data_IF_517477327863
#
_entry.id   IF_517477327863
#
_cell.length_a   1.000
_cell.length_b   1.000
_cell.length_c   1.000
_cell.angle_alpha   90.00
_cell.angle_beta   90.00
_cell.angle_gamma   90.00
#
_symmetry.space_group_name_H-M   'P 1'
#
loop_
_entity.id
_entity.type
_entity.pdbx_description
1 polymer ?
#
# COMPACT_ATOMS: atom_id res chain seq x y z
N UNK A 1 -36.56 1.63 3.27
CA UNK A 1 -35.85 0.21 4.02
C UNK A 1 -34.89 -0.27 2.65
N UNK A 2 -33.72 -1.21 2.84
CA UNK A 2 -32.85 -1.38 1.84
C UNK A 2 -33.74 -3.03 1.42
N UNK A 3 -33.56 -3.25 0.19
CA UNK A 3 -34.30 -4.00 -0.58
C UNK A 3 -33.31 -5.30 -0.14
N UNK A 4 -31.99 -5.23 0.19
CA UNK A 4 -30.97 -6.48 0.68
C UNK A 4 -30.42 -6.41 1.26
N UNK A 5 -29.37 -6.67 2.35
CA UNK A 5 -28.77 -6.41 3.54
C UNK A 5 -27.85 -8.16 3.14
N UNK A 6 -26.46 -7.81 2.97
CA UNK A 6 -25.93 -9.25 2.80
C UNK A 6 -24.46 -8.84 3.33
N UNK A 7 -24.20 -10.40 4.53
CA UNK A 7 -22.73 -10.77 4.68
C UNK A 7 -22.22 -11.88 4.29
N UNK A 8 -21.53 -12.37 3.41
CA UNK A 8 -20.91 -13.49 2.57
C UNK A 8 -19.79 -13.35 2.94
N UNK A 9 -18.88 -14.90 3.75
CA UNK A 9 -18.19 -14.99 3.80
C UNK A 9 -17.29 -16.68 3.48
N UNK A 10 -16.37 -16.67 2.40
CA UNK A 10 -15.64 -17.84 1.86
C UNK A 10 -14.34 -18.35 2.30
N UNK A 11 -13.69 -19.30 1.69
CA UNK A 11 -12.14 -18.82 2.29
C UNK A 11 -11.52 -17.95 1.74
N UNK A 12 -11.89 -17.25 0.89
CA UNK A 12 -11.12 -16.46 -0.20
C UNK A 12 -11.02 -15.36 0.27
N UNK A 13 -12.55 -14.46 0.45
CA UNK A 13 -13.42 -13.29 0.21
C UNK A 13 -14.51 -13.32 1.40
N UNK A 14 -14.40 -11.60 2.31
CA UNK A 14 -15.56 -11.61 2.69
C UNK A 14 -16.22 -10.49 1.95
N UNK A 15 -17.41 -10.74 1.42
CA UNK A 15 -18.30 -9.56 0.67
C UNK A 15 -19.61 -9.05 1.75
N UNK A 16 -19.48 -7.92 1.93
CA UNK A 16 -20.70 -6.66 2.23
C UNK A 16 -21.35 -6.20 1.10
N UNK A 17 -23.12 -6.15 0.82
CA UNK A 17 -23.63 -5.79 0.27
C UNK A 17 -24.90 -5.15 0.69
N UNK A 18 -25.19 -3.37 -0.33
CA UNK A 18 -26.09 -3.06 0.66
C UNK A 18 -27.14 -2.49 -0.18
N UNK A 19 -28.19 -3.33 -1.10
CA UNK A 19 -29.00 -2.68 -2.17
C UNK A 19 -30.15 -1.55 -1.60
N UNK A 20 -30.39 -0.27 -2.39
CA UNK A 20 -30.71 -0.11 -2.02
C UNK A 20 -31.95 0.60 -3.58
N UNK A 21 -32.59 1.13 -3.50
CA UNK A 21 -33.87 1.50 -4.40
C UNK A 21 -33.33 1.98 -5.83
N UNK A 22 -32.02 2.81 -5.36
CA UNK A 22 -31.18 3.86 -6.30
C UNK A 22 -29.87 3.57 -6.77
N UNK A 23 -29.60 2.73 -5.86
CA UNK A 23 -27.83 2.58 -4.98
C UNK A 23 -27.65 1.11 -4.64
N UNK A 24 -26.76 0.49 -5.10
CA UNK A 24 -26.01 -0.95 -5.05
C UNK A 24 -24.31 -0.40 -4.44
N UNK A 25 -24.37 -1.13 -3.05
CA UNK A 25 -23.17 -0.62 -2.37
C UNK A 25 -22.72 -2.36 -2.11
N UNK A 26 -21.55 -2.13 -2.52
CA UNK A 26 -20.78 -4.04 -2.27
C UNK A 26 -19.09 -3.14 -2.09
N UNK A 27 -18.77 -4.42 -0.78
CA UNK A 27 -17.51 -3.99 -0.27
C UNK A 27 -16.87 -5.40 -0.28
N UNK A 28 -15.90 -5.81 -0.87
CA UNK A 28 -15.01 -6.94 -0.66
C UNK A 28 -13.76 -6.83 -0.41
N UNK A 29 -13.50 -7.78 0.66
CA UNK A 29 -11.78 -8.39 0.95
C UNK A 29 -11.57 -9.43 0.54
N UNK A 30 -10.68 -9.31 -0.02
CA UNK A 30 -9.49 -10.60 -0.40
C UNK A 30 -8.94 -10.94 0.92
N UNK A 31 -9.07 -11.84 1.30
CA UNK A 31 -8.15 -12.37 2.24
C UNK A 31 -6.71 -13.00 2.11
N UNK A 32 -6.66 -13.42 0.35
CA UNK A 32 -5.37 -13.52 0.42
C UNK A 32 -4.49 -12.71 -0.09
N UNK A 33 -4.76 -10.90 -0.33
CA UNK A 33 -4.09 -9.78 -0.26
C UNK A 33 -3.91 -9.22 1.10
N UNK A 34 -4.84 -9.53 2.49
CA UNK A 34 -4.93 -9.01 3.43
C UNK A 34 -3.74 -9.33 4.42
N UNK A 35 -2.81 -8.65 4.69
CA UNK A 35 -1.99 -9.05 5.53
C UNK A 35 -1.93 -8.53 7.09
N UNK A 36 -3.42 -8.65 7.23
CA UNK A 36 -4.00 -7.75 8.75
C UNK A 36 -3.33 -6.47 9.42
N UNK A 37 -2.70 -5.89 8.68
CA UNK A 37 -1.62 -5.01 9.22
C UNK A 37 -2.24 -3.57 9.90
N UNK A 38 -3.56 -4.10 10.22
CA UNK A 38 -4.43 -2.74 11.24
C UNK A 38 -4.74 -1.48 10.45
N UNK A 39 -4.37 -0.97 9.41
CA UNK A 39 -4.64 0.44 8.88
C UNK A 39 -5.78 0.73 8.65
N UNK A 40 -6.33 0.05 8.16
CA UNK A 40 -8.35 0.05 7.90
C UNK A 40 -8.97 0.09 9.31
N UNK A 41 -8.90 -0.97 10.28
CA UNK A 41 -8.98 -0.77 11.40
C UNK A 41 -9.22 0.16 12.45
N UNK A 42 -7.68 0.96 12.19
CA UNK A 42 -7.57 2.16 12.60
C UNK A 42 -7.98 3.34 12.30
N UNK A 43 -8.04 3.62 11.12
CA UNK A 43 -9.08 4.39 10.24
C UNK A 43 -10.49 4.52 10.14
N UNK A 44 -11.08 3.58 9.97
CA UNK A 44 -12.27 3.35 9.86
C UNK A 44 -13.30 4.05 10.76
N UNK A 45 -13.91 4.82 10.73
CA UNK A 45 -14.37 6.75 11.28
C UNK A 45 -15.90 5.64 12.27
N UNK A 46 -16.39 4.48 11.71
CA UNK A 46 -17.30 3.53 12.67
C UNK A 46 -16.85 2.41 13.36
N UNK A 47 -15.67 2.34 13.31
CA UNK A 47 -14.95 1.23 14.07
C UNK A 47 -15.59 0.10 13.70
N UNK A 48 -16.39 -0.04 12.52
CA UNK A 48 -16.97 -1.54 11.74
C UNK A 48 -15.82 -2.62 11.75
N UNK A 49 -14.42 -1.89 11.77
CA UNK A 49 -13.51 -3.82 11.00
C UNK A 49 -12.85 -4.06 12.61
N UNK A 50 -13.06 -5.41 12.91
CA UNK A 50 -12.20 -5.99 13.97
C UNK A 50 -11.23 -6.31 13.24
N UNK A 51 -10.27 -5.95 13.85
CA UNK A 51 -8.65 -6.94 13.85
C UNK A 51 -8.57 -8.33 14.71
N UNK A 52 -8.12 -9.41 14.94
CA UNK A 52 -8.18 -10.45 15.56
C UNK A 52 -6.68 -11.30 15.44
N UNK A 53 -5.49 -11.46 16.43
CA UNK A 53 -4.87 -11.91 15.69
C UNK A 53 -4.73 -13.71 16.13
N UNK A 54 -4.34 -14.60 15.48
CA UNK A 54 -4.01 -15.58 15.20
C UNK A 54 -3.17 -15.92 16.24
N UNK A 55 -3.98 -17.20 17.31
CA UNK A 55 -3.46 -17.89 17.79
C UNK A 55 -2.39 -18.59 17.14
N UNK A 56 -1.28 -18.83 17.84
CA UNK A 56 0.06 -19.89 17.03
C UNK A 56 0.19 -21.00 18.00
N UNK A 57 0.36 -22.20 17.74
CA UNK A 57 0.45 -23.27 18.46
C UNK A 57 2.32 -23.73 18.49
N UNK A 58 2.38 -23.89 19.25
CA UNK A 58 4.38 -24.41 19.37
C UNK A 58 4.81 -25.10 18.23
N UNK A 59 5.99 -24.46 17.63
CA UNK A 59 6.16 -25.08 16.64
C UNK A 59 5.91 -24.68 15.18
N UNK A 60 4.35 -23.90 14.80
CA UNK A 60 3.77 -23.37 13.60
C UNK A 60 4.82 -22.11 13.73
N UNK A 61 4.25 -21.94 12.10
CA UNK A 61 4.76 -19.94 11.99
C UNK A 61 3.53 -19.10 12.27
N UNK A 62 3.64 -18.46 12.86
CA UNK A 62 2.59 -16.81 13.01
C UNK A 62 2.00 -16.49 11.85
N UNK A 63 0.71 -16.51 11.58
CA UNK A 63 -0.31 -15.98 10.31
C UNK A 63 -0.15 -15.02 10.83
N UNK A 64 -0.68 -13.98 9.63
CA UNK A 64 -1.71 -12.80 9.62
C UNK A 64 -2.70 -12.63 10.18
N UNK A 65 -2.60 -11.59 11.49
CA UNK A 65 -4.44 -11.12 11.64
C UNK A 65 -5.40 -11.04 10.55
N UNK A 66 -6.59 -12.13 11.57
CA UNK A 66 -7.86 -11.29 10.22
C UNK A 66 -7.77 -10.64 10.64
N UNK A 67 -9.33 -10.22 9.45
CA UNK A 67 -9.81 -8.89 9.66
C UNK A 67 -11.80 -9.76 9.53
N UNK A 68 -12.70 -8.90 10.65
CA UNK A 68 -13.67 -8.85 10.74
C UNK A 68 -14.19 -7.50 9.80
N UNK A 69 -15.63 -7.12 9.69
CA UNK A 69 -16.61 -6.15 8.99
C UNK A 69 -17.72 -6.36 9.57
N UNK A 70 -18.21 -5.80 10.99
CA UNK A 70 -19.62 -5.79 11.08
C UNK A 70 -19.96 -4.92 10.32
N UNK A 71 -21.14 -5.35 9.64
CA UNK A 71 -22.40 -4.88 8.54
C UNK A 71 -22.94 -3.72 9.14
N UNK A 72 -23.24 -4.02 10.38
CA UNK A 72 -24.21 -2.61 11.06
C UNK A 72 -23.57 -1.37 11.69
N UNK A 73 -22.14 -1.61 11.31
CA UNK A 73 -21.88 -0.51 11.74
C UNK A 73 -20.90 0.05 10.37
N UNK A 74 -20.88 -0.68 9.35
CA UNK A 74 -20.22 -0.49 8.12
C UNK A 74 -21.28 0.84 7.28
N UNK A 75 -21.04 1.80 6.77
CA UNK A 75 -21.19 2.82 6.08
C UNK A 75 -20.74 2.66 4.56
N UNK A 76 -20.11 2.21 4.07
CA UNK A 76 -19.74 1.56 2.78
C UNK A 76 -18.82 3.12 2.16
N UNK A 77 -18.35 3.96 3.08
CA UNK A 77 -17.64 5.05 3.07
C UNK A 77 -15.99 4.74 1.92
N UNK A 78 -15.60 3.65 2.20
CA UNK A 78 -14.06 3.75 1.31
C UNK A 78 -12.95 4.00 1.53
N UNK A 79 -12.78 4.56 2.87
CA UNK A 79 -11.89 5.09 3.69
C UNK A 79 -10.79 3.72 3.38
N UNK A 80 -11.59 2.32 4.09
CA UNK A 80 -10.39 1.37 3.82
C UNK A 80 -9.69 0.89 2.93
N UNK A 81 -10.63 1.24 1.80
CA UNK A 81 -10.56 1.02 0.30
C UNK A 81 -9.20 1.73 -0.38
N UNK A 82 -8.95 3.00 0.06
CA UNK A 82 -8.51 4.32 -0.18
C UNK A 82 -6.63 3.80 0.43
N UNK A 83 -6.64 3.17 1.47
CA UNK A 83 -6.01 3.60 2.80
C UNK A 83 -5.34 1.85 2.47
N UNK A 84 -5.53 1.14 1.56
CA UNK A 84 -5.16 -0.39 1.58
C UNK A 84 -3.86 -0.20 0.77
N UNK A 85 -2.86 -0.95 1.62
CA UNK A 85 -1.06 -0.50 0.63
C UNK A 85 -1.18 -1.85 -0.09
N UNK A 86 -1.80 -3.09 0.64
CA UNK A 86 -1.75 -4.38 -0.46
C UNK A 86 -3.07 -4.36 -1.47
N UNK A 87 -4.52 -3.26 -1.35
CA UNK A 87 -5.74 -3.47 -2.80
C UNK A 87 -5.99 -4.20 -1.82
N UNK A 88 -6.00 -4.58 -1.30
CA UNK A 88 -7.05 -6.24 -0.01
C UNK A 88 -8.58 -5.57 0.06
N UNK A 89 -8.68 -4.35 0.01
CA UNK A 89 -10.32 -4.08 0.08
C UNK A 89 -10.90 -3.00 -0.91
N UNK A 90 -12.37 -3.53 -1.68
CA UNK A 90 -12.61 -2.28 -3.07
C UNK A 90 -13.58 -2.27 -2.47
N UNK A 91 -14.29 -0.65 -2.56
CA UNK A 91 -15.64 -0.57 -2.58
C UNK A 91 -16.43 -0.18 -3.84
N UNK A 92 -17.30 -0.39 -4.08
CA UNK A 92 -17.98 -0.11 -5.26
C UNK A 92 -19.38 0.57 -4.91
N UNK A 93 -20.17 1.38 -6.16
CA UNK A 93 -21.31 1.79 -6.21
C UNK A 93 -21.76 1.47 -7.21
N UNK A 94 -22.72 0.89 -7.59
CA UNK A 94 -23.63 0.30 -8.70
C UNK A 94 -22.48 -0.38 -9.72
N UNK A 95 -21.90 -0.91 -9.44
CA UNK A 95 -20.69 -1.87 -9.95
C UNK A 95 -19.36 -1.01 -10.04
N UNK A 96 -19.28 0.46 -10.14
CA UNK A 96 -18.40 1.24 -10.74
C UNK A 96 -17.42 1.45 -9.29
N UNK A 97 -15.85 1.35 -9.74
CA UNK A 97 -14.92 2.10 -8.20
C UNK A 97 -15.29 3.91 -7.88
N UNK A 98 -16.14 3.97 -7.66
CA UNK A 98 -16.74 5.33 -7.02
C UNK A 98 -17.23 5.37 -6.04
N UNK A 99 -15.30 6.45 -5.15
CA UNK A 99 -15.66 6.51 -3.52
C UNK A 99 -15.94 7.88 -3.04
N UNK A 100 -17.25 7.97 -3.33
CA UNK A 100 -17.85 9.37 -2.97
C UNK A 100 -16.62 10.51 -1.86
N UNK A 101 -16.21 10.01 -0.67
CA UNK A 101 -15.54 10.74 0.39
C UNK A 101 -14.49 11.19 -0.49
N UNK A 102 -13.90 10.50 -1.90
CA UNK A 102 -12.77 10.93 -2.66
C UNK A 102 -13.12 12.27 -3.93
N UNK A 103 -14.70 11.99 -4.40
CA UNK A 103 -15.15 12.80 -5.22
C UNK A 103 -15.04 14.00 -4.42
N UNK A 104 -15.93 14.40 -3.30
CA UNK A 104 -16.58 15.24 -2.24
C UNK A 104 -14.89 15.60 -1.57
N UNK A 105 -13.43 15.69 -2.04
CA UNK A 105 -12.35 16.26 -2.04
C UNK A 105 -12.24 15.88 0.18
N UNK A 106 -13.18 14.51 0.55
CA UNK A 106 -13.52 14.83 2.10
C UNK A 106 -12.16 13.81 2.40
N UNK A 107 -11.64 13.45 1.76
CA UNK A 107 -10.50 11.95 1.93
C UNK A 107 -9.35 11.98 0.91
N UNK A 108 -8.35 11.79 1.31
CA UNK A 108 -7.48 12.42 -0.14
C UNK A 108 -7.18 10.79 -0.88
N UNK A 109 -6.41 10.88 -2.29
CA UNK A 109 -5.88 9.85 -2.51
C UNK A 109 -4.47 10.02 -2.31
N UNK A 110 -3.73 8.38 -1.69
CA UNK A 110 -2.54 8.32 -1.68
C UNK A 110 -1.52 8.29 -2.99
N UNK A 111 -0.53 9.12 -2.90
CA UNK A 111 0.32 9.34 -3.85
C UNK A 111 1.40 8.43 -3.39
N UNK A 112 1.58 7.23 -4.71
CA UNK A 112 2.52 6.26 -4.35
C UNK A 112 2.53 6.20 -6.24
N UNK A 113 3.80 5.94 -6.47
CA UNK A 113 4.24 5.46 -8.18
C UNK A 113 5.45 4.58 -8.43
N UNK A 114 5.41 3.94 -9.29
CA UNK A 114 6.73 3.26 -9.78
C UNK A 114 6.79 3.62 -11.16
N UNK A 115 7.85 4.16 -11.56
CA UNK A 115 8.29 4.76 -12.92
C UNK A 115 9.62 3.82 -13.52
N UNK A 116 9.47 3.45 -14.85
CA UNK A 116 10.21 2.41 -15.45
C UNK A 116 10.39 3.04 -16.53
N UNK A 117 12.41 3.29 -16.67
CA UNK A 117 12.69 3.80 -17.92
C UNK A 117 12.88 2.95 -18.77
N UNK A 118 11.91 1.93 -19.40
CA UNK A 118 12.45 1.16 -20.67
C UNK A 118 13.92 1.13 -21.80
N UNK A 119 14.57 2.58 -21.62
CA UNK A 119 15.70 2.63 -22.65
C UNK A 119 17.08 2.53 -21.91
N UNK A 120 16.96 1.78 -20.37
CA UNK A 120 17.96 1.37 -19.84
C UNK A 120 17.47 0.00 -19.52
N UNK A 121 16.49 -0.61 -19.79
CA UNK A 121 16.06 -1.71 -19.53
C UNK A 121 17.09 -2.93 -20.45
N UNK A 122 17.59 -3.71 -20.03
CA UNK A 122 18.23 -5.05 -21.32
C UNK A 122 17.31 -5.70 -21.37
N UNK A 123 17.49 -6.73 -22.68
CA UNK A 123 16.20 -7.19 -23.40
C UNK A 123 16.08 -8.34 -22.32
N UNK A 124 17.38 -9.15 -21.81
CA UNK A 124 17.58 -10.20 -20.98
C UNK A 124 17.17 -9.72 -19.55
N UNK A 125 17.11 -8.88 -19.44
CA UNK A 125 16.54 -8.68 -17.65
C UNK A 125 15.53 -9.17 -17.30
N UNK A 126 15.09 -9.52 -16.38
CA UNK A 126 13.94 -10.03 -15.39
C UNK A 126 14.20 -9.62 -13.85
N UNK A 127 15.09 -8.97 -13.15
CA UNK A 127 15.31 -8.89 -11.87
C UNK A 127 14.38 -8.08 -11.36
N UNK A 128 13.71 -7.23 -11.61
CA UNK A 128 12.78 -6.59 -11.27
C UNK A 128 11.04 -7.64 -11.28
N UNK A 129 11.38 -8.30 -11.91
CA UNK A 129 9.86 -9.76 -11.94
C UNK A 129 10.36 -10.18 -10.70
N UNK A 130 11.79 -10.71 -10.81
CA UNK A 130 12.28 -11.89 -9.76
C UNK A 130 12.06 -11.27 -8.15
N UNK A 131 12.55 -10.10 -8.22
CA UNK A 131 12.92 -9.23 -6.93
C UNK A 131 11.25 -9.37 -6.50
N UNK A 132 10.27 -9.01 -7.05
CA UNK A 132 9.00 -8.90 -6.72
C UNK A 132 8.57 -9.51 -5.00
N UNK A 133 8.52 -9.05 -4.29
CA UNK A 133 8.00 -10.09 -2.91
C UNK A 133 6.57 -10.80 -3.28
N UNK A 134 5.58 -10.22 -3.96
CA UNK A 134 4.18 -10.27 -3.96
C UNK A 134 4.13 -10.66 -5.40
N UNK A 135 4.80 -10.72 -6.50
CA UNK A 135 4.52 -10.96 -7.93
C UNK A 135 3.62 -9.92 -8.76
N UNK A 136 3.79 -9.02 -8.62
CA UNK A 136 3.01 -7.31 -9.32
C UNK A 136 3.82 -7.30 -10.24
N UNK A 137 5.22 -7.60 -10.99
CA UNK A 137 5.31 -7.40 -11.87
C UNK A 137 5.59 -7.98 -12.91
N UNK A 138 5.65 -8.50 -14.43
CA UNK A 138 5.99 -9.08 -15.20
C UNK A 138 6.16 -8.39 -16.43
N UNK A 139 7.85 -9.00 -16.44
CA UNK A 139 8.17 -8.52 -18.18
C UNK A 139 8.19 -9.39 -19.32
N UNK A 140 8.09 -8.58 -19.83
CA UNK A 140 7.78 -9.08 -21.56
C UNK A 140 8.81 -9.10 -22.67
N UNK A 141 9.13 -9.56 -23.58
CA UNK A 141 10.29 -9.26 -24.93
C UNK A 141 9.41 -9.27 -25.65
N UNK A 142 9.22 -8.01 -26.56
CA UNK A 142 8.44 -7.88 -27.57
C UNK A 142 9.36 -7.79 -28.92
N UNK A 143 8.72 -8.19 -30.20
CA UNK A 143 9.22 -8.03 -31.16
C UNK A 143 8.94 -7.15 -31.99
N UNK A 144 9.44 -5.87 -32.88
CA UNK A 144 9.21 -4.83 -33.29
C UNK A 144 7.82 -4.55 -33.60
N UNK A 145 6.88 -5.80 -34.18
CA UNK A 145 5.77 -5.69 -34.53
C UNK A 145 4.84 -6.12 -33.14
N UNK A 146 4.92 -5.49 -32.19
CA UNK A 146 4.68 -5.97 -30.70
C UNK A 146 4.19 -7.48 -30.20
N UNK A 147 4.69 -8.40 -31.08
CA UNK A 147 4.66 -10.01 -30.62
C UNK A 147 5.05 -10.03 -29.31
N UNK A 148 4.71 -10.80 -28.38
CA UNK A 148 5.71 -11.60 -27.21
C UNK A 148 6.09 -12.77 -27.56
N UNK A 149 7.46 -12.85 -27.16
CA UNK A 149 8.76 -13.14 -27.39
C UNK A 149 8.85 -14.43 -26.27
N UNK A 150 8.62 -15.73 -26.15
CA UNK A 150 8.40 -16.53 -25.08
C UNK A 150 10.16 -17.02 -25.06
N UNK A 151 10.97 -17.26 -26.12
CA UNK A 151 12.07 -18.10 -25.93
C UNK A 151 13.05 -17.08 -26.55
N UNK A 152 13.57 -16.77 -26.10
CA UNK A 152 14.69 -15.54 -26.42
C UNK A 152 15.87 -15.96 -27.27
N UNK A 153 16.32 -17.31 -25.94
CA UNK A 153 17.57 -18.21 -26.27
C UNK A 153 17.36 -18.77 -27.65
N UNK A 154 16.63 -18.78 -28.61
CA UNK A 154 16.21 -19.53 -30.17
C UNK A 154 16.88 -18.73 -30.75
N UNK A 155 16.21 -17.10 -30.52
CA UNK A 155 16.36 -15.75 -31.64
C UNK A 155 18.49 -15.30 -31.77
N UNK A 156 18.40 -15.23 -33.08
CA UNK A 156 19.93 -14.64 -33.14
C UNK A 156 20.40 -13.16 -32.82
N UNK A 157 21.51 -12.74 -32.41
CA UNK A 157 21.78 -11.81 -32.07
C UNK A 157 21.04 -10.56 -32.35
N UNK A 158 20.79 -10.53 -33.93
CA UNK A 158 20.67 -9.53 -34.60
C UNK A 158 18.74 -9.34 -34.13
N UNK A 159 18.13 -10.43 -34.05
CA UNK A 159 16.64 -10.02 -33.78
C UNK A 159 16.33 -10.21 -32.34
N UNK A 160 17.46 -10.25 -31.41
CA UNK A 160 17.84 -9.77 -30.07
C UNK A 160 17.51 -8.42 -29.88
N UNK A 161 18.86 -8.03 -30.95
CA UNK A 161 18.73 -6.17 -30.45
C UNK A 161 17.43 -5.47 -31.09
N UNK A 162 16.73 -6.26 -31.98
CA UNK A 162 15.57 -5.65 -32.34
C UNK A 162 14.37 -5.51 -31.36
N UNK A 163 14.23 -6.46 -30.11
CA UNK A 163 13.67 -6.67 -29.01
C UNK A 163 13.30 -5.23 -28.34
N UNK A 164 11.87 -5.21 -27.76
CA UNK A 164 11.42 -4.27 -26.96
C UNK A 164 11.40 -4.89 -25.81
N UNK A 165 11.52 -4.04 -24.55
CA UNK A 165 11.51 -4.44 -23.15
C UNK A 165 10.10 -4.00 -23.15
N UNK A 166 8.89 -4.80 -22.23
CA UNK A 166 7.68 -4.04 -21.91
C UNK A 166 7.85 -4.63 -19.94
N UNK A 167 7.22 -3.64 -19.55
CA UNK A 167 7.08 -3.84 -17.95
C UNK A 167 5.85 -3.56 -17.17
N UNK A 168 5.36 -4.56 -17.29
CA UNK A 168 3.81 -4.55 -16.41
C UNK A 168 3.82 -4.44 -14.81
N UNK A 169 2.59 -3.53 -14.58
CA UNK A 169 2.82 -3.84 -12.87
C UNK A 169 1.91 -3.56 -12.30
N UNK A 170 1.31 -3.88 -11.19
CA UNK A 170 -0.28 -4.16 -11.01
C UNK A 170 -0.05 -2.80 -9.84
N UNK A 171 -0.05 -1.67 -9.75
CA UNK A 171 0.08 -0.04 -9.13
C UNK A 171 -0.89 -0.51 -7.91
N UNK A 172 -1.96 -1.01 -7.71
CA UNK A 172 -3.25 -0.83 -7.38
C UNK A 172 -3.08 -1.49 -6.16
N UNK A 173 -2.33 -2.66 -6.46
CA UNK A 173 -1.49 -3.92 -5.20
C UNK A 173 -0.31 -3.22 -4.84
N UNK A 174 0.69 -2.74 -5.37
CA UNK A 174 1.91 -2.59 -4.91
C UNK A 174 1.86 -1.41 -3.80
N UNK A 175 2.75 -2.08 -2.55
CA UNK A 175 2.85 -1.08 -1.31
C UNK A 175 3.85 -0.47 -1.38
N UNK A 176 4.63 -0.34 -2.84
CA UNK A 176 6.11 0.06 -3.36
C UNK A 176 7.19 0.21 -1.90
N UNK A 177 7.58 -0.98 -1.58
CA UNK A 177 8.54 -1.67 -0.71
C UNK A 177 9.97 -1.44 -0.80
N UNK A 178 10.50 -1.28 -2.97
CA UNK A 178 11.65 -0.71 -3.15
C UNK A 178 12.39 -1.39 -3.43
N UNK A 179 12.36 -2.88 -3.32
CA UNK A 179 12.95 -3.94 -3.89
C UNK A 179 12.99 -3.67 -5.49
N UNK A 180 12.48 -3.81 -5.91
CA UNK A 180 12.89 -3.46 -7.47
C UNK A 180 13.73 -2.73 -8.00
N UNK A 181 13.53 -0.88 -7.42
CA UNK A 181 14.68 -0.02 -7.25
C UNK A 181 15.85 -0.53 -6.97
N UNK A 182 16.05 -1.17 -5.56
CA UNK A 182 17.26 -1.45 -5.46
C UNK A 182 17.86 -2.66 -6.16
N UNK A 183 17.27 -3.65 -6.55
CA UNK A 183 17.79 -4.45 -7.14
C UNK A 183 18.07 -3.98 -8.61
N UNK A 184 17.38 -3.47 -9.02
CA UNK A 184 17.70 -3.02 -10.84
C UNK A 184 19.39 -2.35 -10.65
N UNK A 185 19.73 -3.42 -11.68
CA UNK A 185 21.09 -3.06 -11.95
C UNK A 185 21.55 -2.10 -12.65
N UNK A 186 20.34 -1.37 -13.58
CA UNK A 186 21.05 -0.11 -14.84
C UNK A 186 20.05 1.37 -13.81
N UNK A 187 19.55 1.23 -12.73
CA UNK A 187 19.06 2.20 -11.98
C UNK A 187 17.66 2.86 -12.91
N UNK A 188 17.28 1.99 -13.46
CA UNK A 188 15.89 2.01 -14.65
C UNK A 188 14.59 2.03 -13.85
N UNK A 189 14.39 1.96 -12.54
CA UNK A 189 12.97 2.17 -11.39
C UNK A 189 13.42 2.91 -10.80
N UNK A 190 12.38 3.92 -10.11
CA UNK A 190 11.94 5.11 -9.52
C UNK A 190 10.76 4.73 -9.04
N UNK A 191 10.82 4.12 -7.47
CA UNK A 191 9.63 4.03 -6.22
C UNK A 191 9.73 5.18 -5.40
N UNK A 192 7.94 5.60 -5.75
CA UNK A 192 7.52 6.39 -4.53
C UNK A 192 6.78 6.25 -3.84
N UNK A 193 7.28 6.01 -2.33
CA UNK A 193 6.81 5.40 -1.45
C UNK A 193 5.13 6.52 -1.08
N UNK A 194 4.28 5.77 0.03
CA UNK A 194 3.71 6.64 0.30
C UNK A 194 3.52 6.71 1.93
N UNK A 195 3.93 5.68 2.70
CA UNK A 195 4.16 5.47 3.98
C UNK A 195 5.72 5.67 4.30
N UNK A 196 5.62 6.69 5.14
CA UNK A 196 7.33 7.00 6.12
C UNK A 196 7.22 6.46 7.22
N UNK A 197 7.99 5.86 7.75
CA UNK A 197 7.91 5.83 9.44
C UNK A 197 9.13 5.70 9.96
N UNK A 198 9.45 4.64 11.13
CA UNK A 198 10.23 4.98 12.01
C UNK A 198 10.11 3.39 12.59
N UNK A 199 10.89 1.99 12.55
CA UNK A 199 10.00 0.71 13.36
C UNK A 199 11.44 0.82 14.41
N UNK A 200 11.02 0.10 15.34
CA UNK A 200 12.30 -0.43 16.23
C UNK A 200 11.73 -1.37 16.72
N UNK A 201 12.29 -2.68 16.96
CA UNK A 201 12.66 -3.84 17.98
C UNK A 201 13.61 -3.86 18.74
N UNK A 202 13.09 -3.52 20.33
CA UNK A 202 13.82 -3.83 21.43
C UNK A 202 14.38 -5.20 22.03
N UNK A 203 15.36 -5.55 21.52
CA UNK A 203 16.32 -6.83 21.29
C UNK A 203 15.98 -7.52 22.83
N UNK A 204 16.07 -6.77 23.71
CA UNK A 204 16.22 -7.07 25.22
C UNK A 204 14.80 -7.51 25.92
N UNK A 205 13.41 -7.17 25.00
CA UNK A 205 12.14 -7.91 25.30
C UNK A 205 11.36 -8.66 24.37
N UNK A 206 12.71 -8.80 23.38
CA UNK A 206 11.83 -10.06 22.32
C UNK A 206 12.50 -11.44 23.12
N UNK A 207 11.42 -12.28 23.02
CA UNK A 207 11.55 -13.76 23.62
C UNK A 207 12.63 -14.40 22.72
N UNK A 208 13.62 -15.09 23.26
CA UNK A 208 14.02 -16.10 22.56
C UNK A 208 13.88 -16.91 21.67
N UNK A 209 14.49 -16.86 20.10
CA UNK A 209 13.60 -17.65 18.84
C UNK A 209 12.86 -17.22 18.29
N UNK A 210 11.77 -16.29 19.00
CA UNK A 210 10.79 -15.79 18.33
C UNK A 210 11.14 -14.96 17.03
N UNK A 211 10.78 -15.53 15.90
CA UNK A 211 9.98 -15.15 14.67
C UNK A 211 8.80 -14.47 14.05
N UNK A 212 7.56 -14.46 15.39
CA UNK A 212 6.08 -14.33 14.71
C UNK A 212 6.24 -12.99 13.48
N UNK A 213 7.30 -11.78 14.01
CA UNK A 213 7.11 -10.96 12.99
C UNK A 213 7.57 -11.13 11.82
N UNK A 214 9.05 -11.55 11.69
CA UNK A 214 9.41 -11.84 10.72
C UNK A 214 8.40 -12.88 10.01
N UNK A 215 7.72 -14.00 10.24
CA UNK A 215 6.68 -14.80 9.79
C UNK A 215 5.79 -14.13 8.87
N UNK A 216 5.03 -12.78 9.02
CA UNK A 216 4.10 -12.71 8.71
C UNK A 216 4.52 -11.05 7.85
N UNK A 217 5.26 -11.00 7.67
CA UNK A 217 6.48 -10.14 7.07
C UNK A 217 5.82 -9.96 5.18
N UNK A 218 5.15 -9.24 4.95
CA UNK A 218 4.61 -9.58 3.18
C UNK A 218 5.82 -9.30 2.21
N UNK A 219 6.86 -8.36 2.78
CA UNK A 219 8.16 -7.86 1.86
C UNK A 219 9.14 -8.62 2.48
N UNK A 220 9.84 -9.73 1.43
CA UNK A 220 11.28 -9.75 1.54
C UNK A 220 12.00 -8.81 2.36
N UNK A 221 12.87 -9.76 2.88
CA UNK A 221 14.14 -8.70 3.67
C UNK A 221 13.90 -7.53 4.29
N UNK A 222 12.50 -6.86 4.38
CA UNK A 222 12.32 -5.39 5.28
C UNK A 222 12.68 -6.31 6.42
N UNK A 223 12.09 -7.62 7.38
CA UNK A 223 12.83 -8.12 8.42
C UNK A 223 13.56 -9.30 8.04
N UNK A 224 15.00 -9.49 9.02
CA UNK A 224 15.84 -10.64 8.83
C UNK A 224 16.48 -11.24 10.25
N UNK A 225 16.25 -12.31 10.30
CA UNK A 225 17.59 -13.16 11.52
C UNK A 225 18.48 -12.53 10.99
N UNK A 226 19.26 -12.13 12.61
CA UNK A 226 20.80 -12.11 12.69
C UNK A 226 21.33 -13.31 12.86
N UNK A 227 22.39 -13.42 12.26
CA UNK A 227 23.62 -14.95 12.64
C UNK A 227 24.04 -14.47 14.10
N UNK A 228 24.24 -12.88 14.48
CA UNK A 228 24.93 -12.72 15.33
C UNK A 228 24.46 -12.60 17.01
N UNK A 229 23.39 -12.25 16.91
CA UNK A 229 22.17 -12.81 17.99
C UNK A 229 21.40 -13.35 17.83
N UNK A 230 20.63 -14.22 17.19
CA UNK A 230 19.56 -15.16 16.69
C UNK A 230 18.23 -14.18 16.61
N UNK A 231 18.51 -12.62 16.97
CA UNK A 231 17.31 -11.87 17.16
C UNK A 231 16.79 -10.61 15.84
N UNK A 232 15.42 -10.93 15.34
CA UNK A 232 15.07 -10.12 14.35
C UNK A 232 15.69 -8.78 14.17
N UNK A 233 16.26 -8.42 12.95
CA UNK A 233 16.23 -6.76 12.66
C UNK A 233 15.61 -6.17 11.37
N UNK A 234 15.85 -5.29 11.60
CA UNK A 234 14.70 -4.10 10.34
C UNK A 234 15.33 -3.93 9.66
N UNK A 235 15.21 -4.40 8.03
CA UNK A 235 15.82 -3.21 6.92
C UNK A 235 14.52 -1.88 6.90
N UNK A 236 15.28 -0.69 7.25
CA UNK A 236 14.16 0.30 7.18
C UNK A 236 14.25 0.54 5.53
N UNK A 237 14.96 0.38 4.65
CA UNK A 237 14.78 0.57 3.19
C UNK A 237 13.96 -0.18 2.49
N UNK A 238 13.45 -1.31 2.96
CA UNK A 238 12.30 -2.16 2.46
C UNK A 238 10.95 -2.07 3.20
N UNK A 239 11.27 -1.61 4.40
CA UNK A 239 9.84 -0.98 5.04
C UNK A 239 8.57 -0.80 4.76
N UNK A 240 7.67 -0.98 4.49
CA UNK A 240 6.37 -0.16 3.87
C UNK A 240 5.75 0.68 5.55
N UNK A 241 6.10 0.39 6.03
CA UNK A 241 5.69 0.82 7.52
C UNK A 241 4.09 0.41 7.91
N UNK A 242 3.75 -1.06 7.12
CA UNK A 242 2.30 -1.58 7.56
C UNK A 242 1.73 -1.29 8.39
N UNK A 243 2.70 -2.19 9.94
CA UNK A 243 1.87 -2.66 10.88
C UNK A 243 1.65 -3.93 11.04
N UNK A 244 1.68 -5.15 9.83
CA UNK A 244 1.42 -6.48 9.91
C UNK A 244 2.36 -7.12 11.43
N UNK A 245 3.71 -7.08 11.36
CA UNK A 245 4.74 -7.25 12.27
C UNK A 245 4.40 -6.90 13.72
N UNK A 246 3.61 -5.63 13.83
CA UNK A 246 3.59 -5.23 15.31
C UNK A 246 1.88 -5.92 15.74
N UNK A 247 1.10 -6.00 15.15
CA UNK A 247 -0.15 -6.84 15.24
C UNK A 247 0.06 -8.42 16.28
N UNK A 248 1.05 -9.00 15.14
CA UNK A 248 1.20 -10.40 15.96
C UNK A 248 2.36 -10.05 16.74
N UNK A 249 3.14 -9.51 17.35
CA UNK A 249 4.43 -9.33 18.52
C UNK A 249 3.26 -9.66 19.42
N UNK A 250 3.80 -10.80 20.35
CA UNK A 250 3.56 -11.11 21.43
C UNK A 250 3.97 -10.40 22.58
N UNK A 251 4.57 -9.82 22.51
CA UNK A 251 5.70 -9.07 23.94
C UNK A 251 4.91 -7.36 23.39
N UNK A 252 4.22 -7.03 24.61
CA UNK A 252 4.13 -5.27 24.33
C UNK A 252 5.16 -4.95 24.38
N UNK A 253 4.97 -3.75 23.83
CA UNK A 253 6.47 -2.52 23.44
C UNK A 253 7.40 -3.40 23.24
N UNK A 254 7.97 -4.84 22.60
CA UNK A 254 8.86 -5.12 22.02
C UNK A 254 9.32 -4.74 20.83
N UNK A 255 7.85 -4.07 19.80
CA UNK A 255 7.99 -3.48 18.73
C UNK A 255 7.18 -2.40 18.64
N UNK A 256 7.54 -1.26 17.85
CA UNK A 256 7.49 -0.11 17.60
C UNK A 256 7.22 0.65 16.40
N UNK A 257 6.62 1.28 15.75
CA UNK A 257 5.97 1.75 14.54
C UNK A 257 5.24 2.90 14.95
N UNK A 258 6.06 4.03 14.07
CA UNK A 258 5.48 5.06 13.93
C UNK A 258 5.67 5.26 12.44
N UNK A 259 4.33 5.94 12.03
CA UNK A 259 4.50 6.45 11.03
C UNK A 259 4.34 8.06 10.65
N UNK A 260 5.66 8.84 9.99
CA UNK A 260 6.27 9.86 10.37
C UNK A 260 5.83 10.63 9.44
N UNK A 261 5.38 10.36 8.14
CA UNK A 261 4.98 10.87 6.84
C UNK A 261 3.63 10.01 6.22
N UNK A 262 2.74 10.68 6.01
CA UNK A 262 1.97 10.29 4.49
C UNK A 262 1.87 10.82 3.22
N UNK A 263 2.04 10.38 1.92
CA UNK A 263 2.34 11.48 0.88
C UNK A 263 0.73 10.75 0.11
N UNK A 264 -0.20 12.28 0.23
CA UNK A 264 -1.53 12.53 -0.26
C UNK A 264 -1.60 13.44 -0.70
N UNK A 265 -2.99 13.25 -1.83
CA UNK A 265 -3.63 14.40 -2.10
C UNK A 265 -4.03 15.77 -1.62
N UNK A 266 -4.17 16.82 -1.64
CA UNK A 266 -4.33 18.10 -0.81
C UNK A 266 -5.73 17.52 -0.55
N UNK A 267 -6.53 18.05 0.56
CA UNK A 267 -7.67 17.50 1.06
C UNK A 267 -8.28 18.45 2.17
N UNK A 268 -9.63 18.92 2.03
CA UNK A 268 -10.26 19.82 2.41
C UNK A 268 -11.14 19.83 3.85
N UNK A 269 -11.52 18.34 3.97
CA UNK A 269 -11.92 17.93 4.79
C UNK A 269 -11.22 18.16 6.38
N UNK A 270 -12.06 17.65 7.70
CA UNK A 270 -11.43 17.46 8.84
C UNK A 270 -11.44 15.94 9.21
N UNK A 271 -11.33 15.15 8.13
CA UNK A 271 -12.40 13.62 8.17
C UNK A 271 -10.77 13.13 8.39
N UNK A 272 -9.88 13.72 7.12
CA UNK A 272 -8.77 12.90 7.18
C UNK A 272 -7.62 13.36 8.67
N UNK A 273 -8.20 14.48 8.87
CA UNK A 273 -7.13 14.92 10.09
C UNK A 273 -7.38 13.70 11.28
N UNK A 274 -8.61 13.39 11.65
CA UNK A 274 -9.10 12.37 12.46
C UNK A 274 -8.47 11.30 12.22
N UNK A 275 -8.49 10.84 10.87
CA UNK A 275 -7.76 9.44 10.54
C UNK A 275 -6.20 9.65 10.72
N UNK A 276 -5.74 10.74 10.31
CA UNK A 276 -4.49 10.71 10.80
C UNK A 276 -4.08 10.81 12.22
N UNK A 277 -4.80 11.57 13.32
CA UNK A 277 -4.78 11.15 14.89
C UNK A 277 -4.70 9.67 15.20
N UNK A 278 -5.14 8.88 14.32
CA UNK A 278 -5.02 6.94 14.27
C UNK A 278 -4.04 6.57 13.92
N UNK A 279 -3.79 7.20 12.96
CA UNK A 279 -2.64 6.39 11.72
C UNK A 279 -1.30 6.96 11.57
N UNK A 280 -0.84 8.40 12.39
CA UNK A 280 0.26 8.82 12.76
C UNK A 280 0.37 9.37 14.08
N UNK A 281 1.66 10.39 14.53
CA UNK A 281 1.53 11.28 15.69
C UNK A 281 1.39 12.26 15.63
N UNK A 282 0.70 13.16 16.63
CA UNK A 282 0.22 14.61 16.91
C UNK A 282 1.60 15.29 16.43
N UNK A 283 2.55 15.01 15.83
CA UNK A 283 3.89 16.15 15.34
C UNK A 283 3.18 15.79 13.75
N UNK A 284 3.37 14.74 13.11
CA UNK A 284 2.41 14.40 11.86
C UNK A 284 1.05 15.35 11.51
N UNK A 285 0.30 15.26 12.52
CA UNK A 285 -0.62 16.25 12.36
C UNK A 285 -0.75 17.75 12.21
N UNK A 286 0.12 18.11 13.02
CA UNK A 286 0.63 19.47 13.25
C UNK A 286 1.13 19.79 12.02
N UNK A 287 2.29 19.26 11.06
CA UNK A 287 2.88 19.56 10.26
C UNK A 287 1.83 18.86 8.96
N UNK A 288 0.94 18.61 8.84
CA UNK A 288 -0.25 18.37 7.82
C UNK A 288 -1.05 20.25 8.02
N UNK A 289 -1.25 20.36 9.28
CA UNK A 289 -2.46 21.29 9.41
C UNK A 289 -1.42 23.10 9.15
N UNK A 290 -0.05 22.67 9.11
CA UNK A 290 0.89 23.88 9.10
C UNK A 290 0.68 24.00 7.37
N UNK A 291 0.97 22.96 6.97
CA UNK A 291 0.99 22.43 5.23
C UNK A 291 0.14 23.15 4.57
N UNK A 292 -1.59 22.19 5.55
CA UNK A 292 -2.91 22.62 4.85
C UNK A 292 -2.86 24.25 5.05
N UNK A 293 -2.41 25.69 5.79
CA UNK A 293 -2.45 26.71 5.85
C UNK A 293 -1.65 27.53 5.77
N UNK A 294 -0.66 26.82 5.48
CA UNK A 294 0.88 28.09 4.37
C UNK A 294 -0.50 27.83 2.72
N UNK A 295 -0.69 26.53 2.19
CA UNK A 295 -1.33 26.25 1.16
C UNK A 295 -2.19 27.51 0.69
N UNK A 296 -3.22 27.71 1.58
CA UNK A 296 -4.44 28.40 2.03
C UNK A 296 -4.11 29.75 1.50
N UNK A 297 -3.50 30.26 2.60
CA UNK A 297 -2.00 31.47 2.75
C UNK A 297 -1.56 31.93 0.93
N UNK A 298 -1.04 30.94 0.29
CA UNK A 298 -0.44 31.09 -1.05
C UNK A 298 -1.63 30.98 -1.96
N UNK A 299 -2.74 30.34 -1.91
CA UNK A 299 -3.80 29.99 -2.74
C UNK A 299 -4.22 31.72 -2.80
N UNK A 300 -4.38 32.59 -1.23
CA UNK A 300 -4.98 33.66 -1.44
C UNK A 300 -4.22 34.30 -1.55
N UNK A 301 -3.14 34.60 -1.63
CA UNK A 301 -1.42 35.77 -2.01
C UNK A 301 -2.00 35.64 -3.81
N UNK A 302 -1.61 34.16 -4.15
CA UNK A 302 -1.91 33.52 -5.66
C UNK A 302 -3.37 34.62 -6.34
N UNK A 303 -4.45 34.28 -5.71
CA UNK A 303 -5.46 35.18 -6.03
C UNK A 303 -5.62 36.41 -6.15
N UNK A 304 -5.40 37.44 -4.97
CA UNK A 304 -4.91 39.01 -5.07
C UNK A 304 -4.19 39.39 -6.00
N UNK A 305 -2.87 38.62 -5.77
CA UNK A 305 -1.69 39.40 -6.77
C UNK A 305 -1.70 39.45 -7.98
N UNK A 306 -2.44 38.35 -8.58
CA UNK A 306 -3.51 37.99 -10.12
C UNK A 306 -1.86 38.02 -10.84
N UNK A 307 -0.59 38.00 -10.51
CA UNK A 307 0.48 37.83 -11.74
C UNK A 307 1.23 36.50 -11.09
N UNK A 308 1.87 36.19 -12.51
CA UNK A 308 2.84 35.68 -13.82
C UNK A 308 3.01 34.15 -13.66
N UNK A 309 2.24 33.43 -13.80
CA UNK A 309 2.97 32.26 -14.28
C UNK A 309 2.41 31.96 -15.87
N UNK A 310 2.88 33.16 -16.84
CA UNK A 310 3.28 33.09 -18.06
C UNK A 310 4.47 33.47 -18.43
N UNK A 311 5.54 33.69 -18.14
CA UNK A 311 7.00 33.60 -18.22
C UNK A 311 7.57 32.53 -17.89
N UNK A 312 7.78 32.11 -19.01
CA UNK A 312 8.63 30.45 -19.18
C UNK A 312 8.05 29.72 -20.07
N UNK A 313 6.85 29.96 -21.15
CA UNK A 313 6.84 29.43 -22.59
C UNK A 313 7.09 30.41 -23.29
N UNK A 314 8.33 30.45 -24.40
CA UNK A 314 9.28 30.86 -24.75
C UNK A 314 10.34 31.45 -24.99
N UNK A 315 11.75 30.64 -25.13
CA UNK A 315 12.38 30.80 -26.08
C UNK A 315 12.72 29.19 -26.15
#
# INVERSE_FOLDING_TARGET
>A
MPLKTLKEETAGTLTLEWRLHVKDYKLVLDKKRCVGCEICSLACPKEAIKLERQEKKAGEKAEHAKIDIEFEKCNFCGICDVLCPFGAIRVTVNGEHLLSVVEKESFPQLIRDIKVDLTKCPVDCKECEEACPLDLIRVSRLTVDGKIVENVESLTEEEKSKLKVKVEIEKDFCPCCGICEVKCPEDAIHVSKFLYGKITIHQDKCPDGCTDCLDVCPITGALYLSDDDGKVHVNEAFCVYCGACKVVCPVDKALELERTSINHTPVRSGVWNKTLEKLASPIIMTKELKAKSSRKTRESVEKRLGWKVSIHEQE
#
